data_IF_393679855747
#
_entry.id   IF_393679855747
#
_cell.length_a   1.000
_cell.length_b   1.000
_cell.length_c   1.000
_cell.angle_alpha   90.00
_cell.angle_beta   90.00
_cell.angle_gamma   90.00
#
_symmetry.space_group_name_H-M   'P 1'
#
loop_
_entity.id
_entity.type
_entity.pdbx_description
1 polymer ?
#
# COMPACT_ATOMS: atom_id res chain seq x y z
N UNK A 1 7.48 8.15 -1.83
CA UNK A 1 5.82 8.33 -1.60
C UNK A 1 5.45 6.84 -0.96
N UNK A 2 4.32 6.74 0.31
CA UNK A 2 4.17 5.63 0.43
C UNK A 2 2.20 5.79 0.82
N UNK A 3 1.78 4.51 0.89
CA UNK A 3 0.10 4.49 0.63
C UNK A 3 0.27 3.32 1.82
N UNK A 4 -0.84 3.74 3.01
CA UNK A 4 -1.18 2.83 4.14
C UNK A 4 -2.48 1.98 3.57
N UNK A 5 -1.97 0.68 3.64
CA UNK A 5 -3.26 -0.18 4.05
C UNK A 5 -3.65 -0.68 4.96
N UNK A 6 -4.61 -0.30 6.48
CA UNK A 6 -5.10 -1.22 7.79
C UNK A 6 -5.83 -1.74 7.24
N UNK A 7 -5.15 -3.24 7.18
CA UNK A 7 -5.60 -3.98 7.13
C UNK A 7 -6.20 -4.86 8.31
N UNK A 8 -7.24 -6.14 8.57
CA UNK A 8 -8.12 -6.61 9.52
C UNK A 8 -9.13 -5.63 10.42
N UNK A 9 -9.53 -4.82 9.64
CA UNK A 9 -10.17 -4.18 10.02
C UNK A 9 -11.80 -4.64 10.84
N UNK A 10 -12.26 -5.66 9.43
CA UNK A 10 -12.74 -7.21 10.16
C UNK A 10 -13.19 -7.54 11.40
N UNK A 11 -12.04 -7.35 11.91
CA UNK A 11 -11.56 -7.82 13.32
C UNK A 11 -11.90 -6.85 14.79
N UNK A 12 -11.91 -5.33 13.95
CA UNK A 12 -12.00 -4.71 15.15
C UNK A 12 -13.43 -4.00 15.27
N UNK A 13 -14.10 -4.02 15.95
CA UNK A 13 -15.72 -3.71 16.08
C UNK A 13 -15.62 -1.83 16.50
N UNK A 14 -14.26 -1.21 16.94
CA UNK A 14 -13.97 0.04 17.98
C UNK A 14 -13.60 1.06 16.51
N UNK A 15 -14.78 1.98 15.96
CA UNK A 15 -13.84 2.60 15.54
C UNK A 15 -13.20 4.02 15.86
N UNK A 16 -13.12 4.36 17.20
CA UNK A 16 -12.33 5.13 17.61
C UNK A 16 -11.13 4.24 17.86
N UNK A 17 -10.48 2.96 18.21
CA UNK A 17 -9.38 2.32 17.86
C UNK A 17 -8.99 2.14 16.59
N UNK A 18 -9.29 2.24 15.63
CA UNK A 18 -8.78 1.85 13.99
C UNK A 18 -8.34 3.62 14.06
N UNK A 19 -8.95 4.30 14.41
CA UNK A 19 -8.59 6.52 14.11
C UNK A 19 -7.47 6.48 15.13
N UNK A 20 -7.54 6.05 16.01
CA UNK A 20 -6.12 6.04 17.00
C UNK A 20 -4.82 5.30 16.32
N UNK A 21 -5.03 3.96 15.61
CA UNK A 21 -4.19 3.80 15.10
C UNK A 21 -3.53 4.23 14.00
N UNK A 22 -4.51 4.63 13.13
CA UNK A 22 -4.34 6.16 12.06
C UNK A 22 -4.00 7.06 12.59
N UNK A 23 -3.85 7.70 13.54
CA UNK A 23 -3.31 8.99 13.89
C UNK A 23 -2.09 8.14 14.14
N UNK A 24 -1.73 7.36 14.83
CA UNK A 24 -0.70 6.71 15.06
C UNK A 24 0.72 6.75 14.07
N UNK A 25 0.30 5.97 12.96
CA UNK A 25 0.75 5.74 11.68
C UNK A 25 1.29 6.98 11.07
N UNK A 26 0.19 7.82 10.60
CA UNK A 26 0.54 9.56 10.67
C UNK A 26 1.55 10.28 11.49
N UNK A 27 2.06 10.13 12.71
CA UNK A 27 2.84 10.70 13.14
C UNK A 27 4.00 9.80 12.53
N UNK A 28 3.95 8.62 13.09
CA UNK A 28 5.32 7.43 12.09
C UNK A 28 5.74 8.38 11.30
N UNK A 29 4.51 8.22 10.11
CA UNK A 29 5.12 8.77 8.77
C UNK A 29 6.00 10.58 8.72
N UNK A 30 5.41 11.16 9.84
CA UNK A 30 5.84 12.88 9.70
C UNK A 30 7.21 12.76 10.33
N UNK A 31 7.39 11.91 11.41
CA UNK A 31 8.58 11.81 12.09
C UNK A 31 9.93 11.43 11.21
N UNK A 32 9.63 10.43 10.16
CA UNK A 32 10.74 10.03 9.36
C UNK A 32 10.45 10.68 7.90
N UNK A 33 10.20 12.36 8.18
CA UNK A 33 9.84 13.47 6.85
C UNK A 33 9.23 12.77 5.55
N UNK A 34 7.88 11.62 6.05
CA UNK A 34 7.36 11.67 4.84
C UNK A 34 5.90 12.16 5.30
N UNK A 35 5.17 12.41 4.32
CA UNK A 35 3.92 13.39 4.23
C UNK A 35 2.91 12.79 5.04
N UNK A 36 3.00 12.43 6.39
CA UNK A 36 1.95 11.85 7.14
C UNK A 36 0.59 12.53 7.26
N UNK A 37 -0.01 13.26 6.92
CA UNK A 37 -1.53 13.93 6.95
C UNK A 37 -1.89 13.85 5.33
N UNK A 38 -0.79 14.00 4.87
CA UNK A 38 -1.26 14.06 3.16
C UNK A 38 -1.55 12.24 2.59
N UNK A 39 -0.45 11.50 3.16
CA UNK A 39 -0.43 9.81 2.81
C UNK A 39 -1.91 9.40 2.81
N UNK A 40 -2.05 8.80 1.82
CA UNK A 40 -3.80 8.14 2.14
C UNK A 40 -3.54 6.63 2.62
N UNK A 41 -4.23 7.13 3.52
CA UNK A 41 -5.13 4.98 4.17
C UNK A 41 -6.11 4.92 4.08
N UNK A 42 -6.15 3.41 3.37
CA UNK A 42 -6.67 2.55 3.55
C UNK A 42 -7.50 1.67 4.00
N UNK A 43 -8.81 1.69 4.89
CA UNK A 43 -9.04 0.64 6.11
C UNK A 43 -9.72 -0.59 5.62
N UNK A 44 -9.08 -1.75 5.75
CA UNK A 44 -10.13 -2.93 5.26
C UNK A 44 -9.61 -4.23 5.47
N UNK A 45 -9.68 -4.94 4.77
CA UNK A 45 -9.48 -6.68 5.36
C UNK A 45 -8.94 -7.53 3.96
N UNK A 46 -8.36 -8.06 3.63
CA UNK A 46 -7.59 -8.48 2.58
C UNK A 46 -8.07 -10.27 2.94
N UNK A 47 -8.76 -10.39 4.39
CA UNK A 47 -8.97 -11.83 4.14
C UNK A 47 -10.04 -11.45 3.36
N UNK A 48 -11.66 -10.76 4.04
CA UNK A 48 -12.46 -10.68 3.41
C UNK A 48 -12.88 -10.77 1.50
N UNK A 49 -11.80 -9.48 1.48
CA UNK A 49 -11.55 -9.53 -0.40
C UNK A 49 -11.39 -10.84 -0.69
N UNK A 50 -10.38 -11.66 -0.21
CA UNK A 50 -9.79 -12.99 -0.95
C UNK A 50 -11.21 -13.74 -0.64
N UNK A 51 -11.90 -13.63 0.29
CA UNK A 51 -13.15 -14.52 0.53
C UNK A 51 -14.58 -13.88 -0.50
N UNK A 52 -14.46 -13.10 -1.39
CA UNK A 52 -14.81 -12.64 -2.33
C UNK A 52 -16.13 -11.71 -1.44
N UNK A 53 -16.10 -11.06 -0.41
CA UNK A 53 -16.68 -10.34 -0.27
C UNK A 53 -16.78 -8.73 -0.65
N UNK A 54 -17.99 -8.89 -0.66
CA UNK A 54 -18.01 -7.29 -1.69
C UNK A 54 -18.35 -5.83 -1.48
N UNK A 55 -18.46 -6.40 0.29
CA UNK A 55 -18.75 -5.35 1.33
C UNK A 55 -17.81 -4.08 1.05
N UNK A 56 -18.08 -2.93 2.14
CA UNK A 56 -16.70 -2.02 2.40
C UNK A 56 -15.34 -1.64 2.56
N UNK A 57 -15.40 -3.17 3.48
CA UNK A 57 -13.90 -3.73 4.28
C UNK A 57 -13.26 -4.52 2.89
N UNK A 58 -13.82 -5.48 2.16
CA UNK A 58 -13.70 -6.37 1.33
C UNK A 58 -13.41 -6.00 -0.03
N UNK A 59 -13.89 -6.38 -1.02
CA UNK A 59 -13.21 -5.97 -2.50
C UNK A 59 -13.00 -4.19 -2.79
N UNK A 60 -14.19 -3.91 -2.35
CA UNK A 60 -13.98 -2.17 -2.45
C UNK A 60 -13.08 -1.29 -1.83
N UNK A 61 -12.14 -2.06 -0.50
CA UNK A 61 -11.56 -1.74 0.14
C UNK A 61 -9.83 -1.84 -0.54
N UNK A 62 -9.66 -2.79 -1.33
CA UNK A 62 -8.96 -3.15 -2.77
C UNK A 62 -8.81 -2.56 -4.16
N UNK A 63 -10.23 -1.68 -4.14
CA UNK A 63 -10.42 -1.02 -5.10
C UNK A 63 -9.98 0.67 -5.21
N UNK A 64 -10.26 0.62 -3.91
CA UNK A 64 -9.50 2.27 -2.65
C UNK A 64 -8.20 2.38 -2.85
N UNK A 65 -7.79 1.08 -2.78
CA UNK A 65 -6.36 1.25 -2.19
C UNK A 65 -5.57 1.25 -3.89
N UNK A 66 -6.13 0.41 -4.73
CA UNK A 66 -5.48 0.56 -6.14
C UNK A 66 -6.21 1.95 -6.91
N UNK A 67 -6.72 2.81 -6.83
CA UNK A 67 -7.23 4.05 -6.82
C UNK A 67 -6.15 5.15 -6.25
N UNK A 68 -5.88 4.76 -4.94
CA UNK A 68 -5.01 5.30 -4.33
C UNK A 68 -2.98 5.75 -5.06
N UNK A 69 -3.16 3.66 -5.48
CA UNK A 69 -1.51 3.86 -6.43
C UNK A 69 -1.81 4.56 -7.51
N UNK A 70 -3.04 4.41 -8.05
CA UNK A 70 -2.92 5.53 -9.12
C UNK A 70 -3.11 7.03 -9.52
N UNK A 71 -3.59 7.53 -8.42
CA UNK A 71 -3.52 8.84 -7.43
C UNK A 71 -2.52 9.42 -7.05
N UNK A 72 -1.89 8.79 -6.46
CA UNK A 72 -0.96 9.67 -5.13
C UNK A 72 0.60 9.10 -5.54
N UNK A 73 1.16 7.65 -6.04
CA UNK A 73 2.40 7.98 -6.77
C UNK A 73 2.48 8.22 -8.35
N UNK A 74 3.43 9.70 -8.21
CA UNK A 74 3.48 9.82 -9.91
C UNK A 74 4.23 8.68 -10.75
N UNK A 75 3.43 8.62 -11.72
CA UNK A 75 4.50 7.52 -13.17
C UNK A 75 5.78 8.07 -12.96
N UNK A 76 6.85 7.14 -12.85
CA UNK A 76 8.64 7.50 -12.55
C UNK A 76 8.76 7.92 -14.24
N UNK A 77 9.73 8.68 -13.98
CA UNK A 77 10.46 9.04 -15.19
C UNK A 77 11.28 7.80 -15.65
N UNK A 78 11.30 7.55 -17.04
CA UNK A 78 12.17 6.47 -17.24
C UNK A 78 13.59 7.12 -18.20
N UNK A 79 14.25 6.34 -17.32
CA UNK A 79 15.90 6.58 -18.13
C UNK A 79 16.35 5.95 -19.04
N UNK A 80 15.13 5.80 -20.39
CA UNK A 80 15.93 5.07 -21.22
C UNK A 80 17.10 6.18 -22.19
N UNK A 81 17.46 7.19 -22.22
CA UNK A 81 18.36 7.45 -22.71
C UNK A 81 19.97 7.41 -22.45
N UNK A 82 19.59 7.07 -21.14
CA UNK A 82 20.97 6.56 -20.32
C UNK A 82 22.06 5.56 -20.40
N UNK A 83 23.26 5.46 -19.92
CA UNK A 83 23.57 4.30 -19.83
C UNK A 83 23.01 2.70 -19.40
N UNK A 84 23.07 1.55 -19.97
CA UNK A 84 22.31 0.23 -19.42
C UNK A 84 23.26 0.11 -17.94
N UNK A 85 22.18 -0.10 -17.23
CA UNK A 85 22.48 -0.58 -15.85
C UNK A 85 21.48 -1.32 -15.47
N UNK A 86 21.70 -2.38 -14.78
CA UNK A 86 21.23 -3.51 -13.99
C UNK A 86 21.32 -4.21 -12.85
N UNK A 87 20.60 -3.88 -11.77
CA UNK A 87 21.08 -4.35 -10.29
C UNK A 87 20.58 -5.63 -10.57
N UNK A 88 21.55 -6.59 -9.85
CA UNK A 88 21.70 -7.97 -10.07
C UNK A 88 19.90 -8.25 -8.60
N UNK A 89 19.09 -8.63 -8.71
CA UNK A 89 18.43 -8.78 -7.84
C UNK A 89 18.25 -10.42 -6.89
N UNK A 90 18.42 -11.34 -7.92
CA UNK A 90 19.03 -12.93 -7.22
C UNK A 90 19.74 -13.57 -8.68
N UNK A 91 19.76 -14.92 -8.39
CA UNK A 91 20.68 -15.23 -9.34
C UNK A 91 20.12 -17.01 -9.39
N UNK A 92 19.43 -17.23 -10.75
CA UNK A 92 19.03 -18.70 -10.39
C UNK A 92 20.01 -19.90 -11.78
N UNK A 93 19.90 -20.98 -11.44
CA UNK A 93 20.78 -21.65 -12.36
C UNK A 93 19.41 -22.65 -13.46
N UNK A 94 19.58 -22.76 -14.50
CA UNK A 94 19.01 -23.08 -15.24
C UNK A 94 19.55 -24.27 -16.31
N UNK A 95 19.17 -25.36 -15.86
CA UNK A 95 19.65 -26.52 -16.16
C UNK A 95 19.87 -26.69 -17.50
N UNK A 96 20.75 -26.90 -18.34
CA UNK A 96 20.77 -27.07 -20.09
C UNK A 96 21.80 -25.88 -20.54
N UNK A 97 21.83 -24.80 -19.93
CA UNK A 97 23.28 -24.24 -20.22
C UNK A 97 24.29 -23.60 -19.44
#
# INVERSE_FOLDING_TARGET
YIIVFLNKCDMVDDAELLELVEMEVRELLSKYDFPGDDTPIVKGSAKLALEGDKGDLGEQAIMRLADALDTYIPQPDRAVDGAFLLPVEDVFSISGR
#
